data_IF_711311333508
#
_entry.id   IF_711311333508
#
_cell.length_a   1.000
_cell.length_b   1.000
_cell.length_c   1.000
_cell.angle_alpha   90.00
_cell.angle_beta   90.00
_cell.angle_gamma   90.00
#
_symmetry.space_group_name_H-M   'P 1'
#
loop_
_entity.id
_entity.type
_entity.pdbx_description
1 polymer ?
#
# COMPACT_ATOMS: atom_id res chain seq x y z
N UNK A 1 13.67 -31.38 19.51
CA UNK A 1 14.40 -30.04 19.11
C UNK A 1 15.83 -30.27 19.25
N UNK A 2 17.02 -29.69 18.99
CA UNK A 2 17.90 -29.67 19.35
C UNK A 2 18.15 -28.40 20.42
N UNK A 3 18.54 -28.97 21.74
CA UNK A 3 18.73 -27.90 22.44
C UNK A 3 20.00 -26.49 21.96
N UNK A 4 20.57 -27.16 21.70
CA UNK A 4 21.91 -26.14 20.94
C UNK A 4 21.76 -25.02 20.88
N UNK A 5 21.81 -23.67 21.01
CA UNK A 5 21.21 -22.17 20.51
C UNK A 5 21.77 -22.58 19.08
N UNK A 6 23.08 -22.53 18.81
CA UNK A 6 23.51 -22.42 17.17
C UNK A 6 23.20 -22.86 16.75
N UNK A 7 22.22 -24.02 16.56
CA UNK A 7 21.41 -24.81 15.43
C UNK A 7 19.93 -24.18 15.68
N UNK A 8 19.43 -23.79 16.64
CA UNK A 8 18.15 -23.26 16.60
C UNK A 8 18.17 -21.77 15.62
N UNK A 9 19.47 -20.64 16.03
CA UNK A 9 18.97 -19.67 15.28
C UNK A 9 19.70 -20.03 13.73
N UNK A 10 20.48 -20.77 13.62
CA UNK A 10 20.91 -21.62 12.03
C UNK A 10 19.60 -21.74 11.55
N UNK A 11 18.71 -22.61 12.23
CA UNK A 11 17.60 -23.10 11.51
C UNK A 11 16.51 -21.96 11.41
N UNK A 12 15.97 -20.97 12.14
CA UNK A 12 15.42 -19.92 11.82
C UNK A 12 15.61 -19.16 10.97
N UNK A 13 17.37 -18.86 10.69
CA UNK A 13 17.71 -17.96 9.40
C UNK A 13 17.27 -18.42 8.18
N UNK A 14 17.97 -19.63 8.05
CA UNK A 14 17.84 -20.50 7.03
C UNK A 14 16.31 -21.25 6.46
N UNK A 15 15.23 -21.07 7.69
CA UNK A 15 14.39 -21.23 7.03
C UNK A 15 13.12 -21.05 5.85
N UNK A 16 12.62 -22.39 5.11
CA UNK A 16 11.91 -22.07 3.96
C UNK A 16 10.49 -20.75 4.39
N UNK A 17 10.32 -20.47 3.42
CA UNK A 17 8.87 -19.08 3.43
C UNK A 17 7.52 -19.73 3.79
N UNK A 18 6.99 -21.26 3.49
CA UNK A 18 5.76 -21.23 4.38
C UNK A 18 5.83 -21.50 6.09
N UNK A 19 7.37 -21.99 6.22
CA UNK A 19 7.49 -22.13 7.96
C UNK A 19 7.46 -21.26 8.60
N UNK A 20 8.36 -19.41 7.99
CA UNK A 20 8.22 -17.94 8.33
C UNK A 20 6.96 -17.77 8.95
N UNK A 21 6.23 -18.21 7.68
CA UNK A 21 4.78 -17.61 7.46
C UNK A 21 3.83 -18.24 8.84
N UNK A 22 4.12 -19.19 9.53
CA UNK A 22 3.66 -19.44 10.87
C UNK A 22 4.56 -18.77 11.79
N UNK A 23 5.38 -18.31 11.56
CA UNK A 23 6.23 -17.39 12.81
C UNK A 23 5.45 -15.89 12.84
N UNK A 24 5.37 -15.72 11.99
CA UNK A 24 4.66 -14.21 11.56
C UNK A 24 3.18 -14.18 12.30
N UNK A 25 2.63 -14.66 13.64
CA UNK A 25 1.83 -14.56 14.02
C UNK A 25 1.96 -13.69 15.51
N UNK A 26 0.75 -12.91 15.65
CA UNK A 26 0.62 -12.11 16.88
C UNK A 26 -0.43 -12.50 17.57
N UNK A 27 -0.63 -11.57 18.98
CA UNK A 27 -1.84 -11.92 19.68
C UNK A 27 -2.98 -11.29 19.29
N UNK A 28 -4.44 -12.10 19.10
CA UNK A 28 -5.33 -11.34 19.33
C UNK A 28 -6.16 -10.68 20.81
N UNK A 29 -6.82 -10.19 20.49
CA UNK A 29 -7.57 -9.33 21.44
C UNK A 29 -8.80 -10.01 21.84
N UNK A 30 -8.41 -10.00 23.46
CA UNK A 30 -9.40 -11.01 24.41
C UNK A 30 -10.63 -11.61 23.53
N UNK A 31 -11.69 -10.43 22.93
CA UNK A 31 -12.73 -10.60 22.40
C UNK A 31 -12.79 -11.67 21.60
N UNK A 32 -11.67 -11.55 20.46
CA UNK A 32 -11.13 -12.81 19.46
C UNK A 32 -10.80 -13.79 20.07
N UNK A 33 -10.29 -13.79 20.94
CA UNK A 33 -9.59 -15.10 21.86
C UNK A 33 -11.01 -15.86 21.96
N UNK A 34 -11.71 -15.15 22.77
CA UNK A 34 -13.36 -15.92 23.61
C UNK A 34 -14.13 -16.30 21.96
N UNK A 35 -14.08 -15.46 21.12
CA UNK A 35 -15.32 -15.89 19.78
C UNK A 35 -14.34 -17.23 19.18
N UNK A 36 -13.05 -17.09 19.08
CA UNK A 36 -12.45 -17.69 18.25
C UNK A 36 -11.52 -18.72 18.96
N UNK A 37 -11.43 -19.16 20.37
CA UNK A 37 -10.92 -19.64 21.06
C UNK A 37 -9.43 -20.09 20.95
N UNK A 38 -8.83 -19.39 19.85
CA UNK A 38 -7.12 -19.44 19.84
C UNK A 38 -6.80 -17.86 20.50
N UNK A 39 -5.37 -18.16 20.80
CA UNK A 39 -4.67 -17.10 21.83
C UNK A 39 -3.82 -16.39 20.46
N UNK A 40 -3.21 -16.81 19.65
CA UNK A 40 -2.61 -15.92 18.42
C UNK A 40 -3.06 -17.07 17.00
N UNK A 41 -2.66 -16.04 15.85
CA UNK A 41 -2.92 -16.12 14.31
C UNK A 41 -1.88 -15.33 13.31
N UNK A 42 -1.35 -16.53 12.53
CA UNK A 42 -0.59 -15.39 11.34
C UNK A 42 -1.31 -14.01 10.61
N UNK A 43 -0.29 -13.12 11.07
CA UNK A 43 -1.24 -11.82 10.25
C UNK A 43 -0.95 -11.37 8.66
N UNK A 44 -2.32 -10.99 8.55
CA UNK A 44 -2.45 -10.89 6.86
C UNK A 44 -2.82 -9.52 6.57
N UNK A 45 -2.38 -9.06 5.10
CA UNK A 45 -2.83 -7.79 4.95
C UNK A 45 -4.15 -7.52 4.82
N UNK A 46 -4.52 -6.36 5.43
CA UNK A 46 -5.82 -6.20 5.74
C UNK A 46 -6.33 -6.21 7.17
N UNK A 47 -6.26 -7.30 7.62
CA UNK A 47 -5.92 -7.20 9.49
C UNK A 47 -5.65 -5.84 9.90
N UNK A 48 -6.73 -5.11 10.87
CA UNK A 48 -5.95 -4.09 11.68
C UNK A 48 -5.46 -5.12 12.77
N UNK A 49 -4.63 -3.65 13.32
CA UNK A 49 -3.57 -4.40 14.53
C UNK A 49 -3.56 -3.08 15.18
N UNK A 50 -2.84 -3.43 16.79
CA UNK A 50 -2.95 -2.18 17.37
C UNK A 50 -1.21 -2.88 18.03
N UNK A 51 -0.25 -1.34 17.83
CA UNK A 51 0.92 -1.52 18.55
C UNK A 51 1.53 -2.00 19.72
N UNK A 52 1.99 -2.57 20.30
CA UNK A 52 1.92 -2.86 21.96
C UNK A 52 3.30 -2.35 22.48
N UNK A 53 4.56 -2.65 21.71
CA UNK A 53 5.42 -2.36 22.13
C UNK A 53 6.71 -1.06 20.92
N UNK A 54 7.12 -0.56 21.68
CA UNK A 54 8.30 0.36 20.61
C UNK A 54 8.02 1.74 21.03
N UNK A 55 8.50 3.16 19.68
CA UNK A 55 8.03 4.18 19.83
C UNK A 55 6.85 4.50 19.20
N UNK A 56 5.86 3.75 18.45
CA UNK A 56 4.40 3.92 18.17
C UNK A 56 3.84 3.02 18.53
N UNK A 57 3.78 3.18 20.22
CA UNK A 57 2.77 2.65 20.76
C UNK A 57 2.03 2.86 21.15
N UNK A 58 0.80 2.32 21.04
CA UNK A 58 -0.70 2.53 21.00
C UNK A 58 -1.80 3.27 19.64
N UNK A 59 -0.82 3.11 19.04
CA UNK A 59 -0.90 3.11 17.59
C UNK A 59 -1.87 1.71 16.76
N UNK A 60 -3.25 2.28 15.98
CA UNK A 60 -3.71 1.24 15.89
C UNK A 60 -3.64 1.65 14.26
N UNK A 61 -3.40 0.68 13.00
CA UNK A 61 -3.71 0.55 11.67
C UNK A 61 -4.03 -0.47 10.89
N UNK A 62 -4.62 -0.37 9.68
CA UNK A 62 -4.31 -1.63 8.92
C UNK A 62 -3.37 -2.33 8.56
N UNK A 63 -3.03 -3.39 8.44
CA UNK A 63 -1.84 -4.02 7.51
C UNK A 63 -1.76 -3.70 6.16
N UNK A 64 -0.81 -3.02 6.20
CA UNK A 64 -0.59 -2.83 4.66
C UNK A 64 0.22 -4.18 3.67
N UNK A 65 1.16 -4.43 4.60
CA UNK A 65 2.40 -5.36 3.51
C UNK A 65 3.06 -6.10 4.87
N UNK A 66 2.87 -7.70 4.66
CA UNK A 66 3.82 -8.71 5.64
C UNK A 66 4.49 -8.69 4.66
N UNK A 67 5.93 -8.91 5.77
CA UNK A 67 7.41 -9.20 5.14
C UNK A 67 7.89 -10.62 5.37
N UNK A 68 7.67 -11.73 4.92
CA UNK A 68 7.86 -12.92 5.12
C UNK A 68 9.24 -13.47 5.54
N UNK A 69 10.23 -12.83 4.78
CA UNK A 69 11.57 -12.79 4.54
C UNK A 69 12.13 -12.56 6.00
N UNK A 70 11.77 -11.28 6.29
CA UNK A 70 12.43 -10.25 7.51
C UNK A 70 11.15 -10.54 9.03
N UNK A 71 10.14 -10.62 8.59
CA UNK A 71 9.08 -11.30 9.34
C UNK A 71 8.28 -9.77 9.76
N UNK A 72 8.39 -8.74 9.20
CA UNK A 72 8.04 -7.54 9.80
C UNK A 72 6.86 -6.73 8.91
N UNK A 73 6.17 -5.85 9.69
CA UNK A 73 4.77 -5.82 8.84
C UNK A 73 4.96 -4.06 9.01
N UNK A 74 3.91 -3.70 7.45
CA UNK A 74 3.93 -2.02 7.27
C UNK A 74 2.73 -2.11 7.17
N UNK A 75 2.55 -1.16 9.05
CA UNK A 75 1.40 -0.53 8.96
C UNK A 75 0.97 0.81 8.64
N UNK A 76 -0.31 0.73 8.38
CA UNK A 76 -0.86 2.40 7.81
C UNK A 76 -0.61 3.33 9.13
N UNK A 77 -0.64 4.57 8.64
CA UNK A 77 -0.10 5.59 9.62
C UNK A 77 1.20 5.44 10.58
N UNK A 78 2.01 4.70 10.76
CA UNK A 78 3.36 4.24 11.08
C UNK A 78 4.39 4.84 10.05
N UNK A 79 4.86 5.64 9.68
CA UNK A 79 5.62 6.10 8.91
C UNK A 79 6.90 6.99 9.94
N UNK A 80 7.64 7.24 9.01
CA UNK A 80 8.91 8.03 8.99
C UNK A 80 9.39 9.10 8.38
N UNK A 81 9.28 10.58 8.48
CA UNK A 81 10.01 11.26 7.78
C UNK A 81 11.92 10.99 7.49
N UNK A 82 11.98 11.17 5.85
CA UNK A 82 13.17 11.04 5.84
C UNK A 82 13.67 12.45 6.05
N UNK A 83 15.34 12.97 5.35
CA UNK A 83 15.76 14.07 5.71
C UNK A 83 14.83 15.12 4.62
N UNK A 84 14.76 14.00 3.27
CA UNK A 84 13.95 14.70 2.36
C UNK A 84 12.44 15.04 2.14
N UNK A 85 11.71 14.76 3.47
CA UNK A 85 10.54 15.26 3.87
C UNK A 85 9.48 14.22 3.26
N UNK A 86 10.18 13.11 2.76
CA UNK A 86 9.22 12.11 2.35
C UNK A 86 8.74 11.23 3.60
N UNK A 87 7.67 10.59 3.55
CA UNK A 87 7.36 9.33 4.41
C UNK A 87 7.80 8.05 3.82
N UNK A 88 8.54 7.43 5.06
CA UNK A 88 8.41 5.64 4.41
C UNK A 88 7.89 5.09 5.41
N UNK A 89 7.41 3.72 5.27
CA UNK A 89 7.05 2.98 6.24
C UNK A 89 7.78 2.26 7.35
N UNK A 90 7.83 2.18 8.79
CA UNK A 90 8.45 1.86 9.74
C UNK A 90 8.27 0.20 9.75
N UNK A 91 9.06 -0.54 9.41
CA UNK A 91 8.65 -2.07 9.98
C UNK A 91 8.56 -2.19 10.83
N UNK A 92 7.48 -3.09 11.79
CA UNK A 92 7.33 -3.64 12.99
C UNK A 92 7.27 -5.05 12.91
N UNK A 93 7.98 -5.58 13.82
CA UNK A 93 7.96 -7.39 14.11
C UNK A 93 6.83 -7.33 14.50
N UNK A 94 5.66 -8.89 14.01
CA UNK A 94 4.36 -9.03 14.48
C UNK A 94 4.40 -9.58 15.67
N UNK A 95 5.32 -9.97 16.44
CA UNK A 95 5.54 -10.72 18.20
C UNK A 95 5.10 -9.06 18.71
N UNK A 96 5.13 -7.86 18.31
CA UNK A 96 5.18 -6.57 19.03
C UNK A 96 3.52 -5.56 18.90
N UNK A 97 2.68 -7.00 18.46
CA UNK A 97 1.34 -6.32 17.83
C UNK A 97 0.29 -7.34 18.48
N UNK A 98 -0.81 -6.59 18.38
CA UNK A 98 -2.08 -7.20 18.85
C UNK A 98 -3.05 -6.72 17.96
N UNK A 99 -4.18 -7.93 17.42
CA UNK A 99 -5.01 -8.45 16.15
C UNK A 99 -6.06 -7.67 17.06
N UNK A 100 -6.70 -6.54 16.49
CA UNK A 100 -7.83 -5.83 16.90
C UNK A 100 -9.20 -6.56 16.16
N UNK A 101 -8.76 -6.53 14.62
CA UNK A 101 -9.73 -6.42 13.89
C UNK A 101 -9.34 -7.94 12.81
N UNK A 102 -9.61 -8.96 12.39
CA UNK A 102 -9.75 -10.11 11.41
C UNK A 102 -9.96 -9.61 9.97
N UNK A 103 -9.14 -9.42 9.04
CA UNK A 103 -9.94 -10.15 7.78
C UNK A 103 -10.03 -11.18 7.24
N UNK A 104 -11.61 -11.62 7.18
CA UNK A 104 -12.06 -13.05 6.55
C UNK A 104 -12.38 -13.10 5.49
N UNK A 105 -11.99 -12.25 4.54
CA UNK A 105 -12.19 -12.74 3.53
C UNK A 105 -11.70 -13.68 2.78
N UNK A 106 -10.81 -14.32 3.24
CA UNK A 106 -9.83 -15.41 2.48
C UNK A 106 -10.57 -16.63 3.02
N UNK A 107 -11.37 -17.38 2.08
CA UNK A 107 -12.35 -18.83 2.61
C UNK A 107 -11.20 -19.59 3.24
N UNK A 108 -10.16 -20.28 3.00
CA UNK A 108 -8.81 -20.57 3.86
C UNK A 108 -8.77 -20.20 4.79
N UNK A 109 -8.59 -19.15 5.18
CA UNK A 109 -8.33 -18.35 6.91
C UNK A 109 -9.66 -18.74 7.80
N UNK A 110 -10.95 -18.74 7.26
CA UNK A 110 -12.10 -18.60 7.75
C UNK A 110 -12.12 -20.37 8.11
N UNK A 111 -11.91 -21.57 7.02
CA UNK A 111 -11.92 -22.85 7.62
C UNK A 111 -11.09 -22.68 8.68
N UNK A 112 -10.09 -22.42 8.79
CA UNK A 112 -8.91 -22.57 9.91
C UNK A 112 -9.36 -22.33 11.03
N UNK A 113 -10.23 -21.18 11.15
CA UNK A 113 -10.97 -20.30 12.58
C UNK A 113 -12.00 -21.36 13.03
N UNK A 114 -12.81 -21.92 11.81
CA UNK A 114 -13.74 -22.69 12.49
C UNK A 114 -13.34 -23.99 12.62
N UNK A 115 -12.30 -24.67 12.71
CA UNK A 115 -11.54 -25.72 13.15
C UNK A 115 -12.19 -25.77 14.70
N UNK A 116 -12.86 -26.37 15.54
CA UNK A 116 -13.30 -26.68 17.03
C UNK A 116 -14.36 -25.50 17.28
N UNK A 117 -14.89 -25.27 16.39
CA UNK A 117 -16.23 -24.07 16.98
C UNK A 117 -17.50 -24.78 16.74
N UNK A 118 -18.41 -24.16 18.14
CA UNK A 118 -20.05 -24.72 17.61
C UNK A 118 -20.31 -23.84 16.38
N UNK A 119 -21.32 -24.58 15.72
CA UNK A 119 -22.02 -24.10 14.45
C UNK A 119 -22.87 -22.58 14.39
N UNK A 120 -23.05 -22.06 15.75
CA UNK A 120 -23.51 -20.70 16.16
C UNK A 120 -22.56 -20.02 15.08
N UNK A 121 -21.60 -19.87 15.70
CA UNK A 121 -20.15 -18.94 15.51
C UNK A 121 -19.90 -19.32 14.13
N UNK A 122 -19.60 -20.38 13.57
CA UNK A 122 -19.38 -20.70 11.76
C UNK A 122 -20.81 -19.75 11.44
N UNK A 123 -21.71 -19.70 11.55
CA UNK A 123 -22.64 -19.23 10.64
C UNK A 123 -22.43 -17.38 11.03
N UNK A 124 -21.80 -16.83 12.07
CA UNK A 124 -21.67 -15.52 12.35
C UNK A 124 -20.34 -15.30 11.63
N UNK A 125 -19.26 -15.83 11.83
CA UNK A 125 -17.73 -15.84 11.12
C UNK A 125 -18.44 -15.76 9.18
N UNK A 126 -19.30 -16.48 8.71
CA UNK A 126 -19.58 -16.57 7.30
C UNK A 126 -20.83 -15.03 7.12
N UNK A 127 -21.73 -14.52 7.75
CA UNK A 127 -22.07 -13.66 7.74
C UNK A 127 -21.13 -12.28 7.81
N UNK A 128 -19.94 -12.19 8.43
CA UNK A 128 -19.30 -11.52 9.20
C UNK A 128 -18.50 -11.06 7.81
N UNK A 129 -17.71 -12.22 6.86
CA UNK A 129 -17.21 -12.46 5.59
C UNK A 129 -17.95 -11.63 4.42
N UNK A 130 -19.08 -12.59 4.30
CA UNK A 130 -19.64 -11.70 3.29
C UNK A 130 -20.33 -10.23 3.23
N UNK A 131 -20.47 -9.62 5.15
CA UNK A 131 -20.87 -8.17 5.06
C UNK A 131 -19.18 -7.67 4.31
N UNK A 132 -17.95 -8.37 4.82
CA UNK A 132 -17.00 -8.03 4.26
C UNK A 132 -16.43 -7.75 2.89
N UNK A 133 -16.82 -8.85 2.10
CA UNK A 133 -16.99 -8.75 0.81
C UNK A 133 -17.97 -7.84 0.01
N UNK A 134 -18.55 -7.73 0.60
CA UNK A 134 -19.88 -7.00 -0.12
C UNK A 134 -19.09 -5.11 0.04
N UNK A 135 -18.83 -5.14 0.80
CA UNK A 135 -18.41 -3.52 1.38
C UNK A 135 -16.74 -3.69 0.67
N UNK A 136 -16.07 -4.62 0.05
CA UNK A 136 -15.39 -4.55 -0.78
C UNK A 136 -15.39 -4.33 -2.34
N UNK A 137 -16.63 -4.86 -2.50
CA UNK A 137 -17.27 -4.91 -3.88
C UNK A 137 -18.14 -3.43 -4.08
N UNK A 138 -18.32 -2.65 -2.82
CA UNK A 138 -18.91 -1.53 -3.00
C UNK A 138 -17.52 -0.85 -3.00
N UNK A 139 -16.68 -0.60 -2.38
CA UNK A 139 -15.39 0.08 -2.64
C UNK A 139 -14.64 -0.14 -4.24
N UNK A 140 -14.60 -0.85 -4.75
CA UNK A 140 -14.42 -1.34 -5.94
C UNK A 140 -15.25 -0.78 -7.10
N UNK A 141 -16.61 -0.53 -6.90
CA UNK A 141 -17.15 -0.17 -7.45
C UNK A 141 -17.05 1.70 -7.82
N UNK A 142 -16.94 2.47 -6.29
CA UNK A 142 -17.33 3.49 -6.25
C UNK A 142 -15.46 3.87 -6.68
N UNK A 143 -14.47 3.08 -7.18
CA UNK A 143 -13.20 3.64 -7.68
C UNK A 143 -12.98 3.30 -9.20
N UNK A 144 -13.98 2.59 -9.44
CA UNK A 144 -14.04 2.18 -10.98
C UNK A 144 -14.60 3.51 -11.40
N UNK A 145 -16.08 3.72 -10.65
CA UNK A 145 -16.86 5.28 -10.96
C UNK A 145 -15.95 6.32 -10.93
N UNK A 146 -15.08 6.53 -10.00
CA UNK A 146 -14.19 7.49 -9.52
C UNK A 146 -13.14 7.65 -10.83
N UNK A 147 -12.35 6.58 -11.00
CA UNK A 147 -11.63 5.86 -12.07
C UNK A 147 -12.17 6.55 -13.63
N UNK A 148 -13.33 6.37 -14.06
CA UNK A 148 -13.97 6.97 -15.10
C UNK A 148 -14.30 8.43 -15.09
N UNK A 149 -14.66 8.95 -14.18
CA UNK A 149 -14.79 10.68 -13.90
C UNK A 149 -13.85 11.05 -13.68
N UNK A 150 -12.36 10.50 -13.48
CA UNK A 150 -11.25 10.86 -13.57
C UNK A 150 -10.18 10.65 -15.16
N UNK A 151 -10.74 9.88 -15.74
CA UNK A 151 -10.97 9.36 -17.51
C UNK A 151 -11.12 10.65 -17.67
N UNK A 152 -12.81 11.22 -17.70
CA UNK A 152 -13.76 12.07 -18.23
C UNK A 152 -13.01 13.72 -17.90
N UNK A 153 -12.21 13.89 -17.61
CA UNK A 153 -11.44 15.22 -17.68
C UNK A 153 -10.38 15.44 -18.44
N UNK A 154 -10.30 14.78 -19.47
CA UNK A 154 -9.14 15.02 -20.61
C UNK A 154 -9.30 16.03 -21.70
N UNK A 155 -10.43 16.98 -21.66
CA UNK A 155 -10.71 17.95 -22.17
C UNK A 155 -9.91 19.29 -21.79
N UNK A 156 -8.82 19.01 -20.55
CA UNK A 156 -8.48 20.22 -19.71
C UNK A 156 -6.86 20.03 -20.85
N UNK A 157 -6.58 18.79 -21.39
CA UNK A 157 -4.92 18.53 -22.46
C UNK A 157 -5.50 19.62 -24.00
N UNK A 158 -6.33 19.14 -24.03
CA UNK A 158 -6.80 19.46 -25.24
C UNK A 158 -6.87 21.06 -26.00
N UNK A 159 -7.64 21.58 -25.01
CA UNK A 159 -7.36 23.34 -24.70
C UNK A 159 -5.65 23.97 -24.11
N UNK A 160 -4.91 22.96 -23.79
CA UNK A 160 -3.76 23.10 -23.80
C UNK A 160 -3.16 23.13 -24.93
N UNK A 161 -2.89 22.20 -25.62
CA UNK A 161 -2.78 22.04 -27.18
C UNK A 161 -2.69 23.02 -27.88
N UNK A 162 -4.31 23.44 -28.16
CA UNK A 162 -4.68 24.49 -28.57
C UNK A 162 -4.17 25.73 -28.55
N UNK A 163 -3.88 25.98 -27.23
CA UNK A 163 -3.31 27.57 -27.10
C UNK A 163 -1.98 27.73 -27.14
N UNK A 164 -1.71 26.62 -27.20
CA UNK A 164 0.27 26.33 -27.90
C UNK A 164 0.65 26.12 -29.48
N UNK A 165 -0.52 25.92 -29.82
CA UNK A 165 -0.38 26.13 -31.33
C UNK A 165 -0.70 27.37 -31.83
N UNK A 166 -1.82 28.24 -31.19
CA UNK A 166 -1.88 29.60 -31.64
C UNK A 166 -0.84 30.35 -31.31
N UNK A 167 -0.23 30.23 -29.81
CA UNK A 167 1.12 30.91 -29.77
C UNK A 167 2.11 31.02 -30.40
N UNK A 168 2.39 29.48 -31.02
CA UNK A 168 3.48 29.31 -32.48
C UNK A 168 3.09 29.93 -33.53
N UNK A 169 1.77 29.80 -33.83
CA UNK A 169 1.38 30.89 -35.11
C UNK A 169 1.58 32.24 -35.39
N UNK A 170 1.06 32.55 -34.08
CA UNK A 170 1.58 34.30 -33.69
C UNK A 170 3.16 34.67 -33.39
N UNK A 171 3.76 33.79 -32.96
CA UNK A 171 5.14 33.74 -33.07
C UNK A 171 5.67 33.87 -33.97
N UNK A 172 5.41 32.73 -35.57
CA UNK A 172 5.68 32.60 -36.53
C UNK A 172 5.71 33.79 -37.27
N UNK A 173 4.38 34.37 -37.43
CA UNK A 173 4.08 35.51 -37.73
C UNK A 173 4.93 37.13 -37.57
N UNK A 174 5.14 37.25 -36.33
CA UNK A 174 6.14 37.83 -35.47
C UNK A 174 7.16 37.95 -36.19
N UNK A 175 7.95 36.96 -36.35
CA UNK A 175 9.62 36.82 -36.77
C UNK A 175 9.83 36.68 -38.18
N UNK A 176 8.84 36.83 -38.84
CA UNK A 176 9.44 36.79 -40.50
C UNK A 176 9.81 38.31 -40.91
N UNK A 177 9.19 39.28 -40.64
CA UNK A 177 9.65 40.55 -40.87
C UNK A 177 11.37 40.95 -40.39
N UNK A 178 11.88 40.44 -39.41
CA UNK A 178 13.23 40.77 -38.72
C UNK A 178 14.12 40.48 -38.83
N UNK A 179 14.07 38.74 -39.93
CA UNK A 179 15.03 38.01 -39.94
C UNK A 179 15.88 38.37 -41.78
N UNK A 180 14.96 39.39 -42.11
CA UNK A 180 15.38 39.56 -43.59
C UNK A 180 16.45 41.03 -43.45
N UNK A 181 16.17 42.09 -42.15
CA UNK A 181 16.84 43.21 -42.00
C UNK A 181 18.27 42.98 -41.71
N UNK A 182 18.28 42.06 -40.58
CA UNK A 182 19.18 41.46 -40.00
C UNK A 182 20.78 40.90 -41.07
N UNK A 183 19.99 39.76 -41.91
CA UNK A 183 21.03 39.58 -43.11
C UNK A 183 21.67 40.02 -44.07
N UNK A 184 20.53 41.13 -44.05
CA UNK A 184 21.62 43.09 -45.20
C UNK A 184 22.43 43.81 -44.63
N UNK A 185 22.40 43.61 -43.24
CA UNK A 185 23.24 44.36 -42.61
C UNK A 185 24.48 43.39 -42.52
N UNK A 186 24.52 42.29 -42.21
CA UNK A 186 25.85 41.41 -42.10
C UNK A 186 26.67 41.00 -43.45
N UNK A 187 25.88 41.61 -44.33
CA UNK A 187 26.57 41.19 -45.97
C UNK A 187 27.68 42.68 -46.02
N UNK A 188 27.22 43.93 -45.62
CA UNK A 188 27.41 44.91 -45.81
C UNK A 188 28.68 45.17 -44.91
N UNK A 189 28.91 44.43 -43.88
CA UNK A 189 29.97 44.32 -43.49
C UNK A 189 31.30 43.51 -43.61
N UNK A 190 31.16 42.54 -43.84
CA UNK A 190 32.28 41.49 -44.31
C UNK A 190 33.02 41.82 -46.08
N UNK A 191 32.36 43.23 -46.51
CA UNK A 191 33.58 43.81 -48.10
C UNK A 191 33.90 44.95 -47.50
N UNK A 192 34.41 45.67 -46.63
CA UNK A 192 35.00 46.44 -46.21
C UNK A 192 36.64 46.49 -45.17
N UNK A 193 36.88 45.17 -45.07
CA UNK A 193 38.35 45.40 -44.77
C UNK A 193 39.47 44.45 -45.79
#
# INVERSE_FOLDING_TARGET
MSVQPRKQRKFLYNAPLHKKRKWISAHMADDLILKYRRRSLPVIRGDTVKIMRGEFKGTTGKVRKVNTRKGSLEIEGVTITKVDGKKVSRPIHASNVLITKLNLTDPWRRRKLEEGLPEEVKEEIEKEAEEQIKIIEEEKEIVEEVKEEIKEPEVKEEVKEEIKEEIKEEVKEEIKPEAKETKKKSKKAEKKE
#
